data_IF_604184348575
#
_entry.id   IF_604184348575
#
_cell.length_a   1.000
_cell.length_b   1.000
_cell.length_c   1.000
_cell.angle_alpha   90.00
_cell.angle_beta   90.00
_cell.angle_gamma   90.00
#
_symmetry.space_group_name_H-M   'P 1'
#
loop_
_entity.id
_entity.type
_entity.pdbx_description
1 polymer ?
#
# COMPACT_ATOMS: atom_id res chain seq x y z
N UNK A 1 18.82 10.05 -2.06
CA UNK A 1 18.04 10.65 -3.69
C UNK A 1 17.57 11.93 -3.93
N UNK A 2 15.93 12.32 -3.15
CA UNK A 2 15.41 13.63 -3.58
C UNK A 2 16.17 14.58 -3.44
N UNK A 3 16.89 15.02 -1.80
CA UNK A 3 17.35 15.82 -1.52
C UNK A 3 18.62 16.09 -2.24
N UNK A 4 19.78 15.29 -2.77
CA UNK A 4 20.69 15.18 -4.23
C UNK A 4 20.30 15.94 -4.89
N UNK A 5 18.71 15.87 -5.89
CA UNK A 5 18.15 16.12 -6.57
C UNK A 5 17.76 17.14 -6.45
N UNK A 6 18.14 18.20 -5.50
CA UNK A 6 17.17 19.83 -5.34
C UNK A 6 15.80 19.94 -5.61
N UNK A 7 15.07 18.84 -4.57
CA UNK A 7 13.31 18.34 -5.10
C UNK A 7 12.58 19.18 -4.01
N UNK A 8 11.50 19.47 -4.15
CA UNK A 8 10.95 20.07 -3.20
C UNK A 8 10.05 19.17 -2.37
N UNK A 9 10.91 19.02 -1.55
CA UNK A 9 10.15 18.35 -0.10
C UNK A 9 9.68 18.70 1.02
N UNK A 10 7.91 17.86 1.10
CA UNK A 10 7.08 18.51 2.42
C UNK A 10 7.46 16.83 3.11
N UNK A 11 7.52 17.48 4.75
CA UNK A 11 7.56 16.55 5.89
C UNK A 11 6.23 16.63 6.49
N UNK A 12 5.65 15.49 5.97
CA UNK A 12 3.83 15.40 6.48
C UNK A 12 3.94 14.19 8.03
N UNK A 13 3.51 15.06 8.81
CA UNK A 13 3.51 14.51 10.25
C UNK A 13 2.25 13.51 10.45
N UNK A 14 1.78 13.58 9.03
CA UNK A 14 0.57 12.35 9.04
C UNK A 14 -0.61 12.59 10.37
N UNK A 15 -0.45 14.07 10.88
CA UNK A 15 -1.63 14.71 12.11
C UNK A 15 -2.89 14.87 10.74
N UNK A 16 -4.31 14.25 11.94
CA UNK A 16 -5.52 14.89 11.28
C UNK A 16 -5.96 15.98 11.52
N UNK A 17 -6.22 17.02 10.50
CA UNK A 17 -6.50 18.27 11.11
C UNK A 17 -8.00 18.40 11.44
N UNK A 18 -8.83 17.67 10.62
CA UNK A 18 -10.35 17.05 10.73
C UNK A 18 -10.97 15.67 10.47
N UNK A 19 -11.99 15.23 11.28
CA UNK A 19 -12.48 14.41 11.71
C UNK A 19 -13.80 14.56 11.32
N UNK A 20 -15.03 13.39 10.30
CA UNK A 20 -16.24 13.80 10.36
C UNK A 20 -16.98 12.12 10.44
N UNK A 21 -17.83 12.40 11.55
CA UNK A 21 -18.64 11.20 12.06
C UNK A 21 -19.57 11.17 10.68
N UNK A 22 -19.95 10.64 9.50
CA UNK A 22 -20.56 11.33 8.50
C UNK A 22 -20.55 12.48 8.13
N UNK A 23 -22.12 13.29 8.32
CA UNK A 23 -22.12 14.74 7.81
C UNK A 23 -21.16 15.62 8.89
N UNK A 24 -21.18 15.39 10.38
CA UNK A 24 -20.80 15.98 11.44
C UNK A 24 -19.50 16.06 12.05
N UNK A 25 -18.71 17.31 11.80
CA UNK A 25 -17.57 17.40 12.60
C UNK A 25 -17.14 17.09 13.63
N UNK A 26 -16.36 16.17 14.08
CA UNK A 26 -15.65 15.19 15.81
C UNK A 26 -15.95 16.66 16.43
N UNK A 27 -16.34 16.57 17.37
CA UNK A 27 -15.48 17.47 18.56
C UNK A 27 -14.41 17.14 18.80
N UNK A 28 -13.68 18.40 19.78
CA UNK A 28 -12.62 18.48 20.38
C UNK A 28 -12.40 16.92 21.51
N UNK A 29 -13.86 16.56 22.41
CA UNK A 29 -13.72 15.42 22.74
C UNK A 29 -13.43 14.19 22.17
N UNK A 30 -14.16 13.97 21.08
CA UNK A 30 -14.43 12.73 20.05
C UNK A 30 -12.79 12.55 19.81
N UNK A 31 -12.20 14.22 18.85
CA UNK A 31 -10.46 13.68 18.24
C UNK A 31 -9.69 13.59 19.56
N UNK A 32 -10.14 13.70 20.43
CA UNK A 32 -8.90 13.12 22.00
C UNK A 32 -9.38 11.56 22.57
N UNK A 33 -10.59 11.44 22.55
CA UNK A 33 -10.70 9.79 22.11
C UNK A 33 -10.58 9.06 21.83
N UNK A 34 -10.36 9.77 20.31
CA UNK A 34 -9.53 8.93 19.21
C UNK A 34 -8.17 8.67 19.44
N UNK A 35 -7.51 9.74 19.47
CA UNK A 35 -5.85 10.02 20.27
C UNK A 35 -5.46 9.28 21.28
N UNK A 36 -6.48 8.77 21.87
CA UNK A 36 -6.43 8.00 23.06
C UNK A 36 -6.72 6.52 22.75
N UNK A 37 -7.75 6.12 21.83
CA UNK A 37 -8.05 5.11 21.55
C UNK A 37 -6.87 4.03 20.11
N UNK A 38 -5.70 5.16 19.52
CA UNK A 38 -4.96 4.78 19.17
C UNK A 38 -3.75 4.07 19.78
N UNK A 39 -3.86 4.93 20.64
CA UNK A 39 -2.48 5.24 21.38
C UNK A 39 -2.76 4.22 22.40
N UNK A 40 -4.17 3.70 22.60
CA UNK A 40 -4.22 1.89 23.30
C UNK A 40 -3.60 1.18 22.47
N UNK A 41 -4.48 0.84 21.24
CA UNK A 41 -4.15 -0.14 20.03
C UNK A 41 -2.66 -0.06 20.02
N UNK A 42 -1.95 0.87 20.10
CA UNK A 42 -0.17 0.82 19.84
C UNK A 42 0.32 -0.02 21.22
N UNK A 43 -0.62 0.46 22.59
CA UNK A 43 0.37 -0.03 23.37
C UNK A 43 -0.24 -1.76 23.44
N UNK A 44 -1.10 -1.82 23.53
CA UNK A 44 -1.72 -3.42 22.87
C UNK A 44 -0.63 -4.14 22.25
N UNK A 45 0.18 -3.83 20.97
CA UNK A 45 0.37 -4.47 20.15
C UNK A 45 2.13 -4.29 20.96
N UNK A 46 2.17 -3.67 21.22
CA UNK A 46 3.90 -3.75 21.99
C UNK A 46 3.50 -4.63 23.15
N UNK A 47 2.50 -5.60 23.72
CA UNK A 47 2.29 -6.03 25.19
C UNK A 47 1.49 -7.15 25.16
N UNK A 48 1.04 -7.08 23.76
CA UNK A 48 -0.02 -8.90 23.18
C UNK A 48 1.01 -9.84 23.57
N UNK A 49 0.41 -10.67 24.31
CA UNK A 49 0.10 -12.04 24.56
C UNK A 49 0.09 -13.46 24.42
N UNK A 50 -1.32 -13.15 23.41
CA UNK A 50 -2.37 -14.17 23.62
C UNK A 50 -2.03 -14.96 22.25
N UNK A 51 -2.88 -16.37 22.02
CA UNK A 51 -2.69 -17.09 20.98
C UNK A 51 -3.43 -16.80 19.69
N UNK A 52 -4.59 -15.19 19.98
CA UNK A 52 -4.98 -15.01 18.40
C UNK A 52 -4.06 -13.85 18.02
N UNK A 53 -3.69 -14.20 16.64
CA UNK A 53 -2.91 -13.15 15.49
C UNK A 53 -3.91 -12.46 14.90
N UNK A 54 -5.21 -12.00 15.16
CA UNK A 54 -5.71 -10.26 14.70
C UNK A 54 -5.75 -8.92 15.16
N UNK A 55 -5.43 -8.35 14.37
CA UNK A 55 -4.91 -7.27 15.37
C UNK A 55 -6.27 -6.23 15.37
N UNK A 56 -7.64 -6.40 14.94
CA UNK A 56 -9.10 -6.01 15.40
C UNK A 56 -9.25 -6.25 16.98
N UNK A 57 -8.64 -7.45 17.64
CA UNK A 57 -8.89 -7.79 18.85
C UNK A 57 -8.01 -6.84 20.17
N UNK A 58 -7.12 -6.20 19.27
CA UNK A 58 -6.62 -4.74 19.47
C UNK A 58 -7.44 -3.47 19.69
N UNK A 59 -8.25 -3.48 19.08
CA UNK A 59 -9.67 -2.60 18.87
C UNK A 59 -10.19 -1.97 20.00
N UNK A 60 -10.48 -0.40 20.26
CA UNK A 60 -11.62 -0.42 21.08
C UNK A 60 -12.71 -0.61 20.42
N UNK A 61 -13.30 -1.38 20.71
CA UNK A 61 -14.75 -2.23 19.96
C UNK A 61 -15.96 -0.99 19.66
N UNK A 62 -16.05 0.17 19.30
CA UNK A 62 -16.66 1.53 19.41
C UNK A 62 -16.40 2.40 18.03
N UNK A 63 -17.79 3.21 17.13
CA UNK A 63 -17.40 3.72 16.80
C UNK A 63 -16.15 5.16 16.93
N UNK A 64 -15.65 5.03 17.59
CA UNK A 64 -14.07 5.95 17.80
C UNK A 64 -12.64 5.09 17.57
N UNK A 65 -13.18 3.74 17.98
CA UNK A 65 -11.95 2.89 17.79
C UNK A 65 -11.68 2.21 16.39
N UNK A 66 -13.02 2.32 15.61
CA UNK A 66 -13.09 2.18 14.42
C UNK A 66 -11.99 3.22 13.88
N UNK A 67 -12.70 4.43 13.73
CA UNK A 67 -11.88 6.14 13.03
C UNK A 67 -10.38 5.68 13.43
N UNK A 68 -10.19 5.47 14.58
CA UNK A 68 -8.32 5.46 14.98
C UNK A 68 -8.08 4.06 14.14
N UNK A 69 -8.77 3.39 13.88
CA UNK A 69 -7.97 1.92 13.25
C UNK A 69 -8.10 2.06 11.83
N UNK A 70 -9.39 2.97 11.37
CA UNK A 70 -8.98 3.33 9.86
C UNK A 70 -7.62 3.53 9.20
N UNK A 71 -6.95 4.21 10.08
CA UNK A 71 -5.55 4.94 9.48
C UNK A 71 -4.46 3.40 9.31
N UNK A 72 -4.51 2.81 10.65
CA UNK A 72 -3.47 1.72 10.68
C UNK A 72 -3.69 0.64 9.85
N UNK A 73 -4.79 0.26 9.84
CA UNK A 73 -5.51 -0.39 8.97
C UNK A 73 -5.67 -0.11 7.25
N UNK A 74 -6.72 0.09 6.67
CA UNK A 74 -7.16 0.73 5.46
C UNK A 74 -5.85 1.15 5.00
N UNK A 75 -5.53 2.46 5.59
CA UNK A 75 -4.76 3.75 4.83
C UNK A 75 -3.38 3.48 4.99
N UNK A 76 -3.06 2.43 5.53
CA UNK A 76 -1.45 2.31 5.99
C UNK A 76 -1.12 0.98 5.70
N UNK A 77 -1.93 0.12 6.11
CA UNK A 77 -1.86 -1.59 5.55
C UNK A 77 -2.24 -2.00 4.88
N UNK A 78 -3.25 -1.25 3.80
CA UNK A 78 -4.08 -1.58 2.95
C UNK A 78 -5.30 -2.34 3.01
N UNK A 79 -5.38 -2.97 4.50
CA UNK A 79 -6.32 -3.95 4.62
C UNK A 79 -7.04 -4.27 5.78
N UNK A 80 -8.58 -4.43 5.67
CA UNK A 80 -8.85 -3.84 7.23
C UNK A 80 -8.09 -4.59 8.16
N UNK A 81 -8.65 -3.93 9.28
CA UNK A 81 -8.15 -5.02 10.75
C UNK A 81 -7.81 -5.44 10.97
N UNK A 82 -8.91 -6.38 10.66
CA UNK A 82 -9.36 -8.10 11.00
C UNK A 82 -8.92 -8.98 10.00
N UNK A 83 -8.20 -8.38 8.94
CA UNK A 83 -7.63 -8.99 8.25
C UNK A 83 -5.73 -9.34 8.54
N UNK A 84 -5.16 -8.30 9.70
CA UNK A 84 -4.16 -8.48 9.86
C UNK A 84 -3.77 -9.33 10.85
N UNK A 85 -2.65 -9.79 10.69
CA UNK A 85 -1.72 -10.50 11.71
C UNK A 85 -1.05 -9.50 12.56
N UNK A 86 -1.22 -9.79 13.55
CA UNK A 86 -0.53 -9.27 15.07
C UNK A 86 0.69 -8.98 15.12
N UNK A 87 1.56 -10.23 14.77
CA UNK A 87 3.11 -10.52 14.69
C UNK A 87 3.40 -10.02 12.97
N UNK A 88 2.68 -9.74 12.71
CA UNK A 88 3.09 -8.80 10.58
C UNK A 88 3.20 -6.96 11.26
N UNK A 89 2.18 -6.85 11.68
CA UNK A 89 2.15 -5.58 11.90
C UNK A 89 3.01 -4.67 13.23
N UNK A 90 2.93 -5.81 14.10
CA UNK A 90 3.94 -5.03 14.93
C UNK A 90 5.38 -5.44 14.29
N UNK A 91 5.93 -6.00 13.17
CA UNK A 91 7.36 -5.77 13.03
C UNK A 91 7.76 -5.05 11.75
N UNK A 92 6.43 -3.90 11.48
CA UNK A 92 6.60 -2.88 10.53
C UNK A 92 6.95 -1.96 11.47
N UNK A 93 8.16 -0.92 10.94
CA UNK A 93 8.85 -0.02 11.64
C UNK A 93 8.06 1.17 11.53
N UNK A 94 8.09 1.87 12.51
CA UNK A 94 7.26 3.70 12.00
C UNK A 94 8.32 4.06 11.50
N UNK A 95 8.03 4.87 10.00
CA UNK A 95 8.33 5.61 8.97
C UNK A 95 8.57 7.22 9.10
N UNK A 96 8.13 7.74 10.46
CA UNK A 96 8.65 9.06 10.95
C UNK A 96 10.58 9.13 10.36
N UNK A 97 10.81 10.43 9.65
CA UNK A 97 10.04 11.49 8.72
C UNK A 97 9.85 11.06 7.56
N UNK A 98 8.57 11.35 6.95
CA UNK A 98 7.75 11.03 6.14
C UNK A 98 7.73 12.20 4.81
N UNK A 99 8.19 12.23 3.99
CA UNK A 99 8.49 12.94 3.11
C UNK A 99 7.32 12.90 1.53
N UNK A 100 6.73 13.87 1.73
CA UNK A 100 6.18 13.94 0.21
C UNK A 100 7.61 14.72 -0.74
N UNK A 101 6.78 14.47 -2.19
CA UNK A 101 7.76 14.99 -3.43
C UNK A 101 6.87 15.34 -4.45
N UNK A 102 7.33 17.01 -4.58
CA UNK A 102 6.37 17.71 -5.56
C UNK A 102 6.36 17.48 -6.96
N UNK A 103 8.19 16.81 -7.37
CA UNK A 103 8.29 16.54 -8.75
C UNK A 103 7.64 15.11 -9.10
N UNK A 104 6.73 14.38 -7.88
CA UNK A 104 6.05 12.91 -8.09
C UNK A 104 7.26 11.87 -7.97
N UNK A 105 6.64 10.79 -7.40
CA UNK A 105 8.07 9.82 -6.24
C UNK A 105 8.19 8.86 -7.16
N UNK A 106 7.42 8.42 -8.65
CA UNK A 106 7.62 7.95 -9.71
C UNK A 106 8.81 8.01 -10.68
N UNK A 107 9.57 9.99 -11.06
CA UNK A 107 10.21 10.75 -11.28
C UNK A 107 11.33 9.88 -10.38
N UNK A 108 11.59 9.72 -9.27
CA UNK A 108 12.82 9.30 -8.72
C UNK A 108 13.02 8.20 -8.67
N UNK A 109 12.50 6.98 -9.25
CA UNK A 109 12.71 5.91 -8.85
C UNK A 109 13.28 6.07 -10.01
N UNK A 110 12.83 6.12 -11.75
CA UNK A 110 13.50 6.41 -12.82
C UNK A 110 15.09 6.89 -12.82
N UNK A 111 14.72 7.96 -11.70
CA UNK A 111 16.03 8.90 -11.92
C UNK A 111 17.28 7.84 -11.06
N UNK A 112 16.81 7.22 -10.42
CA UNK A 112 17.82 6.69 -9.61
C UNK A 112 18.04 5.20 -10.51
N UNK A 113 17.44 4.87 -11.56
CA UNK A 113 17.38 3.15 -12.44
C UNK A 113 17.85 3.81 -13.46
N UNK A 114 18.33 4.89 -13.80
CA UNK A 114 18.65 5.64 -15.00
C UNK A 114 19.97 4.91 -15.65
N UNK A 115 20.69 4.65 -14.75
CA UNK A 115 21.66 3.19 -15.34
C UNK A 115 21.94 2.19 -15.32
N UNK A 116 20.49 1.27 -15.40
CA UNK A 116 20.70 -0.25 -15.20
C UNK A 116 19.59 -0.25 -16.70
N UNK A 117 20.18 -1.10 -17.47
CA UNK A 117 19.55 -1.53 -18.39
C UNK A 117 18.13 -2.38 -18.11
N UNK A 118 17.00 -1.86 -18.67
CA UNK A 118 15.95 -2.65 -18.67
C UNK A 118 15.22 -2.59 -19.89
N UNK A 119 14.73 -3.39 -19.88
CA UNK A 119 14.00 -4.27 -21.30
C UNK A 119 12.41 -3.92 -20.39
N UNK A 120 11.39 -2.76 -21.01
CA UNK A 120 10.33 -2.51 -21.11
C UNK A 120 9.47 -3.41 -22.15
N UNK A 121 8.17 -3.76 -21.91
CA UNK A 121 6.91 -4.29 -22.86
C UNK A 121 7.73 -5.67 -22.87
N UNK A 122 8.37 -6.38 -22.15
CA UNK A 122 8.93 -7.91 -21.59
C UNK A 122 8.63 -8.79 -20.99
N UNK A 123 7.08 -9.17 -20.80
CA UNK A 123 6.44 -9.61 -19.88
C UNK A 123 7.18 -11.15 -20.15
N UNK A 124 7.49 -11.53 -18.43
CA UNK A 124 8.19 -12.85 -18.37
C UNK A 124 6.79 -13.97 -17.96
N UNK A 125 6.69 -14.76 -18.74
CA UNK A 125 6.01 -15.66 -18.66
C UNK A 125 5.82 -16.61 -17.61
N UNK A 126 6.87 -17.48 -18.28
CA UNK A 126 7.06 -18.34 -16.91
C UNK A 126 9.10 -18.69 -16.95
N UNK A 127 8.96 -19.15 -15.80
CA UNK A 127 10.80 -18.96 -15.54
C UNK A 127 11.14 -20.85 -15.27
N UNK A 128 11.70 -21.31 -16.30
CA UNK A 128 12.29 -22.90 -16.31
C UNK A 128 13.55 -22.91 -15.73
N UNK A 129 13.90 -23.28 -14.59
CA UNK A 129 14.86 -23.29 -13.69
C UNK A 129 15.01 -25.38 -12.97
N UNK A 130 14.87 -26.18 -14.61
CA UNK A 130 15.42 -27.69 -14.34
C UNK A 130 16.58 -27.56 -14.70
N UNK A 131 17.21 -26.76 -15.84
CA UNK A 131 18.49 -26.88 -16.41
C UNK A 131 19.73 -26.44 -15.56
N UNK A 132 20.82 -25.71 -16.41
CA UNK A 132 21.73 -25.85 -15.18
C UNK A 132 21.60 -24.14 -14.79
N UNK A 133 21.01 -23.53 -15.29
CA UNK A 133 20.69 -22.16 -14.55
C UNK A 133 18.65 -21.56 -14.92
N UNK A 134 18.92 -20.77 -15.64
CA UNK A 134 17.28 -19.59 -15.70
C UNK A 134 17.05 -19.74 -17.10
N UNK A 135 15.59 -20.07 -17.40
CA UNK A 135 15.21 -19.84 -18.85
C UNK A 135 13.89 -19.06 -18.46
N UNK A 136 14.13 -17.89 -18.94
CA UNK A 136 12.58 -16.81 -18.75
C UNK A 136 12.12 -16.82 -20.45
N UNK A 137 11.13 -17.52 -20.26
CA UNK A 137 10.26 -17.53 -21.38
C UNK A 137 9.38 -16.19 -21.42
N UNK A 138 9.51 -15.32 -22.62
CA UNK A 138 8.60 -14.01 -22.98
C UNK A 138 8.50 -14.22 -24.28
N UNK A 139 7.72 -13.04 -24.26
CA UNK A 139 6.73 -12.93 -25.73
C UNK A 139 7.87 -12.15 -26.88
N UNK A 140 8.98 -12.05 -26.52
CA UNK A 140 10.37 -11.24 -27.50
C UNK A 140 11.19 -12.10 -27.67
N UNK A 141 11.03 -13.77 -26.99
CA UNK A 141 11.97 -14.89 -27.02
C UNK A 141 12.49 -15.17 -25.48
N UNK A 142 13.69 -16.05 -25.54
CA UNK A 142 13.95 -16.46 -24.37
C UNK A 142 15.57 -15.58 -23.94
N UNK A 143 15.06 -15.09 -22.33
CA UNK A 143 16.50 -14.90 -21.60
C UNK A 143 16.91 -15.79 -20.74
N UNK A 144 18.27 -15.99 -20.98
CA UNK A 144 19.00 -17.11 -20.09
C UNK A 144 19.65 -16.44 -19.10
N UNK A 145 20.05 -16.73 -17.91
CA UNK A 145 20.68 -16.44 -17.04
C UNK A 145 21.30 -17.73 -15.96
N UNK A 146 21.96 -17.60 -15.27
CA UNK A 146 22.19 -18.58 -13.80
C UNK A 146 21.51 -18.74 -12.90
N UNK A 147 20.73 -17.59 -12.57
CA UNK A 147 19.93 -17.28 -11.37
C UNK A 147 18.96 -16.32 -11.67
N UNK A 148 17.81 -16.20 -11.20
CA UNK A 148 16.54 -15.16 -11.21
C UNK A 148 16.09 -14.62 -9.95
N UNK A 149 16.14 -13.07 -9.93
CA UNK A 149 15.62 -12.38 -8.74
C UNK A 149 13.91 -12.30 -9.41
N UNK A 150 13.23 -12.64 -8.27
CA UNK A 150 12.09 -12.34 -8.67
C UNK A 150 11.68 -11.23 -8.18
N UNK A 151 10.79 -10.17 -8.77
CA UNK A 151 10.22 -8.75 -7.73
C UNK A 151 9.07 -8.67 -8.14
N UNK A 152 8.39 -9.70 -8.67
CA UNK A 152 6.69 -9.73 -9.29
C UNK A 152 5.96 -9.70 -7.89
N UNK A 153 4.81 -8.84 -7.55
CA UNK A 153 4.25 -8.76 -6.42
C UNK A 153 3.29 -10.21 -5.76
N UNK A 154 3.28 -10.37 -4.88
CA UNK A 154 2.71 -11.68 -4.41
C UNK A 154 1.08 -11.80 -5.15
N UNK A 155 0.44 -11.13 -5.54
CA UNK A 155 -0.88 -10.59 -6.29
C UNK A 155 -0.40 -11.34 -7.81
N UNK A 156 0.55 -11.20 -8.77
CA UNK A 156 1.09 -11.20 -9.66
C UNK A 156 1.33 -12.92 -9.78
N UNK A 157 2.20 -13.44 -8.73
CA UNK A 157 2.43 -14.70 -8.57
C UNK A 157 0.65 -15.72 -8.29
N UNK A 158 0.10 -14.95 -7.02
CA UNK A 158 -1.14 -15.76 -6.75
C UNK A 158 -2.23 -16.07 -8.16
N UNK A 159 -1.66 -15.10 -9.09
CA UNK A 159 -3.10 -14.68 -10.30
C UNK A 159 -2.04 -16.09 -11.31
N UNK A 160 -0.97 -16.56 -11.27
CA UNK A 160 -0.29 -17.25 -12.17
C UNK A 160 0.16 -16.48 -13.61
N UNK A 161 0.45 -15.29 -12.79
CA UNK A 161 0.61 -14.25 -14.41
C UNK A 161 2.03 -14.73 -15.09
N UNK A 162 2.86 -15.01 -13.77
CA UNK A 162 4.25 -15.48 -13.83
C UNK A 162 4.26 -17.09 -13.54
N UNK A 163 4.71 -18.36 -14.39
CA UNK A 163 4.84 -19.29 -13.78
C UNK A 163 6.01 -20.12 -13.50
N UNK A 164 6.92 -20.94 -12.69
CA UNK A 164 7.65 -21.49 -13.25
C UNK A 164 7.29 -23.38 -13.08
N UNK A 165 8.60 -23.24 -14.10
CA UNK A 165 8.48 -25.10 -14.33
C UNK A 165 10.14 -25.28 -14.36
N UNK A 166 10.08 -26.47 -13.18
CA UNK A 166 8.75 -26.96 -12.45
C UNK A 166 7.86 -26.32 -11.48
N UNK A 167 6.95 -26.55 -11.11
CA UNK A 167 6.19 -25.82 -9.79
C UNK A 167 7.20 -25.78 -9.22
N UNK A 168 6.87 -24.35 -8.16
CA UNK A 168 7.66 -24.46 -6.95
C UNK A 168 7.26 -25.05 -5.81
N UNK A 169 7.84 -25.44 -4.58
CA UNK A 169 8.10 -26.28 -3.34
C UNK A 169 6.56 -25.69 -3.31
N UNK A 170 5.82 -26.56 -2.52
CA UNK A 170 4.66 -26.19 -1.98
C UNK A 170 4.38 -25.13 -0.92
N UNK A 171 5.40 -24.97 -0.02
CA UNK A 171 5.40 -24.12 0.92
C UNK A 171 6.07 -22.72 0.37
N UNK A 172 6.27 -22.81 -0.43
CA UNK A 172 6.59 -21.11 -1.68
C UNK A 172 5.41 -20.64 -2.23
N UNK A 173 4.72 -21.55 -2.89
CA UNK A 173 3.54 -21.26 -3.17
C UNK A 173 2.24 -20.86 -2.47
N UNK A 174 2.62 -21.95 -0.87
CA UNK A 174 1.16 -21.27 -0.03
C UNK A 174 1.84 -19.78 0.76
N UNK A 175 3.50 -20.04 0.97
CA UNK A 175 3.50 -18.72 1.87
C UNK A 175 2.94 -17.31 0.70
N UNK A 176 3.14 -17.60 -0.52
CA UNK A 176 2.48 -16.55 -1.76
C UNK A 176 1.31 -16.52 -1.52
N UNK A 177 0.86 -17.16 -1.17
CA UNK A 177 -0.89 -17.30 -1.02
C UNK A 177 -1.17 -16.55 0.94
N UNK A 178 -0.33 -16.64 1.49
CA UNK A 178 -0.48 -16.17 2.84
C UNK A 178 0.41 -14.95 3.42
N UNK A 179 0.24 -14.13 1.66
CA UNK A 179 0.72 -12.68 2.03
C UNK A 179 -0.06 -11.87 0.49
N UNK A 180 -1.30 -11.43 0.96
CA UNK A 180 -2.23 -11.48 -0.20
C UNK A 180 -2.13 -9.96 -0.12
N UNK A 181 -2.40 -9.45 -1.01
CA UNK A 181 -1.95 -8.09 -1.37
C UNK A 181 -3.53 -7.59 -0.57
N UNK A 182 -3.24 -5.80 0.10
CA UNK A 182 -4.27 -5.45 -0.08
C UNK A 182 -4.44 -4.21 -0.94
N UNK A 183 -5.66 -3.60 -0.94
CA UNK A 183 -5.93 -2.59 -2.13
C UNK A 183 -5.89 -0.94 -1.04
N UNK A 184 -4.96 0.09 -1.46
CA UNK A 184 -4.97 1.59 -1.61
C UNK A 184 -5.26 2.60 -2.73
N UNK A 185 -6.85 2.78 -2.75
CA UNK A 185 -6.90 3.50 -4.04
C UNK A 185 -7.16 5.04 -4.08
N UNK A 186 -6.10 5.37 -4.68
CA UNK A 186 -6.26 7.27 -4.80
C UNK A 186 -7.64 7.52 -6.04
N UNK A 187 -8.17 8.60 -5.05
CA UNK A 187 -9.00 9.37 -5.89
C UNK A 187 -8.38 11.05 -6.05
N UNK A 188 -7.48 11.55 -7.11
CA UNK A 188 -7.46 12.65 -7.23
C UNK A 188 -8.74 13.93 -8.08
N UNK A 189 -8.87 14.55 -7.57
CA UNK A 189 -9.92 15.47 -7.72
C UNK A 189 -8.92 16.84 -8.50
N UNK A 190 -9.46 17.32 -9.17
CA UNK A 190 -8.87 19.10 -9.59
C UNK A 190 -9.92 20.14 -9.23
N UNK A 191 -9.93 20.32 -7.82
CA UNK A 191 -10.54 21.40 -6.97
C UNK A 191 -9.94 23.04 -7.05
N UNK A 192 -10.15 23.42 -7.04
CA UNK A 192 -9.40 25.39 -6.67
C UNK A 192 -9.36 25.20 -5.62
N UNK A 193 -8.11 25.37 -5.51
CA UNK A 193 -7.49 25.81 -4.03
C UNK A 193 -8.65 26.59 -2.86
N UNK A 194 -9.79 27.61 -3.43
CA UNK A 194 -10.63 28.56 -3.05
C UNK A 194 -11.88 27.89 -2.67
N UNK A 195 -12.15 26.70 -3.07
CA UNK A 195 -13.21 25.79 -3.12
C UNK A 195 -13.50 25.25 -1.61
N UNK A 196 -12.39 24.50 -0.98
CA UNK A 196 -12.64 24.19 0.55
C UNK A 196 -12.16 25.28 1.25
N UNK A 197 -13.01 25.35 2.39
CA UNK A 197 -11.89 26.17 3.42
C UNK A 197 -11.16 25.29 4.08
N UNK A 198 -9.92 24.62 3.47
CA UNK A 198 -8.66 23.83 4.28
C UNK A 198 -7.37 24.06 3.21
N UNK A 199 -6.54 24.08 4.50
CA UNK A 199 -5.01 24.82 3.60
C UNK A 199 -4.00 23.37 3.10
N UNK A 200 -3.24 24.07 2.46
CA UNK A 200 -2.33 22.98 2.09
C UNK A 200 -1.62 21.65 2.77
N UNK A 201 -1.62 20.68 2.48
CA UNK A 201 -1.64 19.50 3.35
C UNK A 201 -2.32 19.08 4.52
N UNK A 202 -3.83 19.89 4.46
CA UNK A 202 -4.73 19.45 5.46
C UNK A 202 -5.61 17.88 5.53
N UNK A 203 -5.49 17.46 6.47
CA UNK A 203 -6.00 16.06 5.83
C UNK A 203 -7.43 16.22 6.06
N UNK A 204 -8.32 15.41 6.45
CA UNK A 204 -9.80 15.36 6.06
C UNK A 204 -9.81 13.76 6.12
N UNK A 205 -10.67 12.71 7.26
CA UNK A 205 -11.27 11.67 7.55
C UNK A 205 -12.48 11.71 7.98
N UNK A 206 -13.07 11.29 6.29
CA UNK A 206 -14.75 10.98 6.69
C UNK A 206 -15.31 9.80 7.33
N UNK A 207 -15.43 9.46 8.34
CA UNK A 207 -15.96 8.01 9.24
C UNK A 207 -17.11 7.65 8.53
N UNK A 208 -17.48 6.64 8.25
CA UNK A 208 -18.79 6.04 7.68
C UNK A 208 -19.38 4.74 8.25
N UNK A 209 -20.81 4.85 9.15
CA UNK A 209 -21.02 3.78 9.86
C UNK A 209 -20.87 2.32 9.08
N UNK A 210 -20.64 2.45 7.52
CA UNK A 210 -20.89 0.99 6.75
C UNK A 210 -19.27 0.67 6.49
N UNK A 211 -18.58 1.66 7.22
CA UNK A 211 -17.01 1.03 7.44
C UNK A 211 -16.52 1.74 5.62
N UNK A 212 -17.28 2.67 4.95
CA UNK A 212 -16.86 2.69 3.67
C UNK A 212 -16.27 4.69 3.96
N UNK A 213 -14.66 4.28 4.40
CA UNK A 213 -14.30 5.88 4.75
C UNK A 213 -13.79 6.22 3.88
N UNK A 214 -13.49 7.71 3.57
CA UNK A 214 -12.09 8.30 3.14
C UNK A 214 -11.32 9.15 3.61
N UNK A 215 -10.26 9.02 3.38
CA UNK A 215 -9.28 10.15 4.08
C UNK A 215 -9.24 11.31 2.40
N UNK A 216 -9.00 12.28 3.00
CA UNK A 216 -8.37 13.36 1.60
C UNK A 216 -7.21 14.54 2.18
N UNK A 217 -6.20 14.42 1.53
CA UNK A 217 -5.63 15.28 1.40
C UNK A 217 -5.36 16.85 0.41
N UNK A 218 -5.51 17.36 1.16
CA UNK A 218 -5.66 18.70 0.62
C UNK A 218 -4.80 19.66 0.34
N UNK A 219 -5.09 19.79 -1.23
CA UNK A 219 -4.06 21.20 -1.41
C UNK A 219 -2.17 20.78 -1.46
N UNK A 220 -2.00 19.75 -1.93
CA UNK A 220 -0.31 19.25 -1.67
C UNK A 220 0.35 20.24 -2.32
N UNK A 221 1.41 20.52 -2.34
CA UNK A 221 2.44 21.51 -2.47
C UNK A 221 1.39 22.87 -2.99
N UNK A 222 0.09 22.94 -2.92
CA UNK A 222 -0.56 24.73 -3.04
C UNK A 222 -1.54 24.33 -4.30
N UNK A 223 -0.96 23.00 -5.02
CA UNK A 223 -1.88 22.45 -6.52
C UNK A 223 -3.42 22.30 -6.05
N UNK A 224 -4.37 22.64 -6.96
CA UNK A 224 -5.59 22.94 -7.19
C UNK A 224 -5.87 20.93 -7.46
N UNK A 225 -5.48 20.63 -6.46
CA UNK A 225 -5.47 19.13 -6.10
C UNK A 225 -6.33 18.81 -4.65
N UNK A 226 -7.08 17.58 -4.62
CA UNK A 226 -7.62 17.10 -3.87
C UNK A 226 -7.67 15.76 -3.80
N UNK A 227 -6.86 14.81 -3.19
CA UNK A 227 -6.56 13.64 -3.30
C UNK A 227 -7.60 12.50 -2.14
N UNK A 228 -8.55 11.72 -2.95
CA UNK A 228 -9.13 10.91 -1.70
C UNK A 228 -8.33 9.60 -1.53
N UNK A 229 -8.78 8.88 -0.07
CA UNK A 229 -7.59 7.50 -0.24
C UNK A 229 -8.50 7.07 0.25
N UNK A 230 -8.99 5.45 -0.16
CA UNK A 230 -10.08 4.31 0.00
C UNK A 230 -8.72 3.45 0.20
N UNK A 231 -9.00 2.94 1.25
CA UNK A 231 -8.20 1.70 1.45
C UNK A 231 -8.93 0.11 2.01
N UNK A 232 -8.59 -0.91 2.19
CA UNK A 232 -9.37 -2.16 2.68
C UNK A 232 -10.29 -2.81 1.71
N UNK A 233 -11.10 -3.64 2.38
CA UNK A 233 -12.58 -4.09 1.92
C UNK A 233 -12.91 -3.17 0.48
N UNK A 234 -13.36 -1.84 1.17
CA UNK A 234 -14.19 -0.89 0.38
C UNK A 234 -13.04 -0.11 -0.78
N UNK A 235 -12.08 -0.10 -0.87
CA UNK A 235 -10.96 0.17 -1.55
C UNK A 235 -11.35 -1.32 -3.17
N UNK A 236 -11.13 -2.32 -2.47
CA UNK A 236 -11.78 -3.14 -3.41
C UNK A 236 -13.26 -3.19 -4.15
N UNK A 237 -14.25 -2.60 -3.29
CA UNK A 237 -15.48 -2.86 -3.76
C UNK A 237 -15.42 -1.51 -4.82
N UNK A 238 -14.74 -0.44 -4.52
CA UNK A 238 -15.15 0.91 -5.07
C UNK A 238 -14.44 0.91 -6.83
N UNK A 239 -13.43 0.06 -6.23
CA UNK A 239 -12.44 -0.53 -7.53
C UNK A 239 -13.32 -1.13 -8.81
N UNK A 240 -13.81 -2.26 -8.20
CA UNK A 240 -14.57 -2.75 -9.15
C UNK A 240 -16.00 -1.97 -9.29
N UNK A 241 -16.28 -0.93 -8.83
CA UNK A 241 -17.50 -0.14 -9.36
C UNK A 241 -17.18 0.91 -10.53
N UNK A 242 -15.94 0.88 -10.86
CA UNK A 242 -15.27 1.56 -11.85
C UNK A 242 -14.77 3.02 -11.33
N UNK A 243 -14.20 3.84 -12.37
CA UNK A 243 -13.55 5.10 -11.97
C UNK A 243 -14.68 6.23 -11.75
N UNK A 244 -15.72 6.52 -12.58
CA UNK A 244 -16.50 7.16 -12.51
C UNK A 244 -17.50 7.28 -10.90
N UNK A 245 -17.58 5.79 -10.44
CA UNK A 245 -18.38 5.40 -9.13
C UNK A 245 -17.61 5.98 -7.96
N UNK A 246 -15.79 6.13 -8.30
CA UNK A 246 -15.23 6.50 -7.23
C UNK A 246 -15.15 7.71 -7.25
N UNK A 247 -14.65 8.86 -8.16
CA UNK A 247 -14.83 10.14 -8.61
C UNK A 247 -16.21 10.52 -7.95
N UNK A 248 -17.47 9.94 -8.21
CA UNK A 248 -18.93 10.50 -8.43
C UNK A 248 -18.81 10.37 -6.16
N UNK A 249 -18.14 9.38 -5.71
CA UNK A 249 -18.16 8.94 -4.14
C UNK A 249 -17.58 9.70 -3.45
N UNK A 250 -16.10 10.19 -4.00
CA UNK A 250 -15.44 11.53 -3.07
C UNK A 250 -16.16 12.53 -3.42
N UNK A 251 -16.56 12.83 -4.82
CA UNK A 251 -17.53 14.12 -4.74
C UNK A 251 -18.17 14.30 -4.00
N UNK A 252 -19.48 13.27 -4.15
CA UNK A 252 -20.43 13.59 -2.72
C UNK A 252 -20.13 13.20 -1.39
N UNK A 253 -19.37 12.88 -1.05
CA UNK A 253 -18.87 13.06 0.23
C UNK A 253 -18.17 14.38 0.30
N UNK A 254 -17.75 14.57 -0.27
CA UNK A 254 -16.87 16.31 -0.42
C UNK A 254 -18.05 17.32 -0.01
N UNK A 255 -19.01 17.46 -0.98
CA UNK A 255 -20.00 18.33 -0.95
C UNK A 255 -21.22 17.69 0.06
N UNK A 256 -21.07 16.58 1.09
CA UNK A 256 -21.54 16.40 2.06
C UNK A 256 -21.09 17.22 3.50
N UNK A 257 -19.84 17.36 3.79
CA UNK A 257 -19.55 18.10 4.44
C UNK A 257 -19.06 19.79 4.16
N UNK A 258 -18.47 20.00 3.32
CA UNK A 258 -18.66 21.30 3.01
C UNK A 258 -19.59 21.90 2.08
N UNK A 259 -20.46 21.55 1.69
CA UNK A 259 -21.65 22.01 0.99
C UNK A 259 -21.65 21.65 -0.89
N UNK A 260 -23.05 21.83 -1.29
CA UNK A 260 -23.63 21.63 -2.33
C UNK A 260 -22.73 22.29 -3.71
N UNK A 261 -22.66 22.96 -3.24
CA UNK A 261 -21.65 24.09 -4.35
C UNK A 261 -19.99 23.22 -4.91
N UNK A 262 -19.78 22.61 -3.99
CA UNK A 262 -17.90 21.65 -4.42
C UNK A 262 -18.44 20.67 -5.47
N UNK A 263 -19.83 20.10 -5.65
CA UNK A 263 -19.72 19.56 -7.22
C UNK A 263 -19.54 20.29 -8.42
N UNK A 264 -19.51 21.55 -8.21
CA UNK A 264 -19.07 22.26 -9.23
C UNK A 264 -17.80 22.79 -9.13
N UNK A 265 -17.29 22.92 -8.59
CA UNK A 265 -16.12 22.77 -8.21
C UNK A 265 -14.80 21.59 -8.76
N UNK A 266 -15.02 20.54 -8.99
CA UNK A 266 -14.58 19.31 -9.53
C UNK A 266 -14.75 19.29 -10.73
N UNK A 267 -13.38 19.66 -11.46
CA UNK A 267 -13.50 20.02 -12.66
C UNK A 267 -12.90 18.77 -13.48
N UNK A 268 -12.33 17.85 -13.23
CA UNK A 268 -11.87 16.82 -13.35
C UNK A 268 -11.49 15.76 -12.22
N UNK A 269 -11.69 14.30 -12.61
CA UNK A 269 -11.36 13.68 -11.15
C UNK A 269 -10.62 12.35 -11.96
N UNK A 270 -9.85 11.22 -11.37
CA UNK A 270 -9.52 9.67 -11.82
C UNK A 270 -9.43 9.44 -11.02
N UNK A 271 -8.84 7.53 -10.92
CA UNK A 271 -8.82 6.71 -9.73
C UNK A 271 -8.09 5.79 -10.20
N UNK A 272 -6.73 5.21 -9.51
CA UNK A 272 -6.02 4.44 -9.56
C UNK A 272 -6.87 3.17 -9.24
N UNK A 273 -5.83 2.10 -10.32
CA UNK A 273 -7.10 0.86 -10.02
C UNK A 273 -5.97 -0.15 -10.01
N UNK A 274 -5.39 -0.31 -8.70
CA UNK A 274 -4.25 -1.15 -8.47
C UNK A 274 -4.33 -2.77 -8.20
N UNK A 275 -5.88 -3.07 -7.77
CA UNK A 275 -6.28 -4.54 -7.74
C UNK A 275 -6.63 -5.01 -9.24
N UNK A 276 -6.92 -4.62 -10.31
CA UNK A 276 -7.30 -4.51 -11.62
C UNK A 276 -6.04 -4.15 -12.70
N UNK A 277 -4.73 -4.03 -11.97
CA UNK A 277 -3.50 -3.72 -12.58
C UNK A 277 -3.07 -4.93 -12.47
N UNK A 278 -2.82 -5.30 -14.00
CA UNK A 278 -2.12 -7.15 -14.59
C UNK A 278 -0.95 -7.45 -13.88
N UNK A 279 -0.38 -6.08 -13.60
CA UNK A 279 1.20 -6.05 -13.18
C UNK A 279 1.43 -6.00 -11.71
N UNK A 280 0.00 -5.70 -10.99
CA UNK A 280 0.61 -5.66 -9.20
C UNK A 280 -0.62 -6.68 -8.49
N UNK A 281 -1.98 -6.17 -9.14
CA UNK A 281 -3.05 -7.14 -8.60
C UNK A 281 -3.36 -6.91 -7.30
N UNK A 282 -3.11 -5.56 -6.56
CA UNK A 282 -3.31 -4.95 -5.24
C UNK A 282 -2.22 -3.96 -5.01
N UNK A 283 -2.14 -3.43 -4.14
CA UNK A 283 -1.03 -2.45 -3.10
C UNK A 283 -0.24 -3.09 -2.86
N UNK A 284 -0.30 -3.43 -1.80
CA UNK A 284 1.48 -4.02 -1.20
C UNK A 284 0.66 -5.03 -0.82
N UNK A 285 1.23 -5.91 0.24
CA UNK A 285 1.49 -7.73 0.65
C UNK A 285 1.08 -7.28 2.36
N UNK A 286 0.27 -8.01 2.82
CA UNK A 286 0.08 -8.05 4.74
C UNK A 286 0.36 -9.69 4.70
N UNK A 287 0.31 -10.00 5.64
CA UNK A 287 0.63 -11.13 6.10
C UNK A 287 -1.24 -11.70 6.92
N UNK A 288 -1.91 -13.04 6.46
CA UNK A 288 -2.64 -12.78 7.35
C UNK A 288 -2.45 -13.29 8.91
N UNK A 289 -3.94 -13.57 9.52
CA UNK A 289 -3.96 -13.56 11.05
C UNK A 289 -3.46 -14.86 10.93
N UNK A 290 -2.24 -15.69 11.63
CA UNK A 290 -1.25 -16.54 11.60
C UNK A 290 -0.36 -17.02 10.74
N UNK A 291 -0.47 -16.22 9.64
CA UNK A 291 0.77 -16.65 8.73
C UNK A 291 2.33 -15.33 8.28
N UNK A 292 2.29 -14.88 9.35
CA UNK A 292 3.27 -13.84 9.50
C UNK A 292 4.33 -14.73 9.16
N UNK A 293 5.09 -15.92 9.60
CA UNK A 293 6.04 -16.59 9.47
C UNK A 293 6.00 -17.19 7.88
N UNK A 294 5.50 -16.46 6.55
CA UNK A 294 4.64 -16.92 5.71
C UNK A 294 6.07 -15.65 4.78
N UNK A 295 6.92 -15.19 4.94
CA UNK A 295 7.76 -13.90 4.70
C UNK A 295 9.40 -14.86 5.17
N UNK A 296 9.39 -15.52 6.02
CA UNK A 296 10.36 -15.86 6.38
C UNK A 296 10.79 -17.32 5.16
N UNK A 297 9.70 -17.89 5.01
CA UNK A 297 9.33 -18.66 4.10
C UNK A 297 9.92 -18.30 2.39
N UNK A 298 9.56 -17.70 1.66
CA UNK A 298 9.81 -16.88 0.55
C UNK A 298 11.42 -16.09 0.83
N UNK A 299 12.01 -15.88 2.26
CA UNK A 299 13.60 -15.44 2.15
C UNK A 299 14.51 -16.61 1.54
N UNK A 300 13.83 -17.57 1.53
CA UNK A 300 14.76 -18.90 1.15
C UNK A 300 14.62 -19.15 -0.33
N UNK A 301 16.01 -19.25 -1.02
CA UNK A 301 15.69 -19.61 -2.33
C UNK A 301 15.63 -21.18 -3.04
N UNK A 302 15.04 -21.31 -4.30
CA UNK A 302 14.62 -22.28 -4.90
C UNK A 302 15.46 -22.98 -5.53
N UNK A 303 15.96 -23.88 -5.12
CA UNK A 303 17.22 -24.64 -5.84
C UNK A 303 18.38 -24.38 -6.03
N UNK A 304 18.65 -23.11 -5.47
CA UNK A 304 19.66 -22.17 -5.55
C UNK A 304 19.66 -21.43 -7.03
N UNK A 305 18.14 -21.45 -7.67
CA UNK A 305 18.55 -20.35 -8.65
C UNK A 305 17.37 -19.18 -9.05
N UNK A 306 16.11 -19.42 -8.08
CA UNK A 306 15.25 -18.62 -7.98
C UNK A 306 14.97 -18.27 -6.61
N UNK A 307 15.04 -16.72 -6.13
CA UNK A 307 15.35 -15.80 -5.42
C UNK A 307 14.05 -14.90 -5.25
N UNK A 308 13.54 -14.14 -3.96
CA UNK A 308 12.84 -13.48 -4.30
C UNK A 308 13.21 -12.32 -3.18
N UNK A 309 12.30 -11.05 -3.90
CA UNK A 309 12.64 -9.84 -3.24
C UNK A 309 11.73 -8.73 -3.51
N UNK A 310 11.71 -7.27 -2.60
CA UNK A 310 10.63 -6.62 -3.02
C UNK A 310 9.93 -6.54 -1.48
N UNK A 311 8.60 -5.29 -1.60
CA UNK A 311 8.01 -5.15 -0.63
C UNK A 311 7.88 -6.16 0.50
N UNK A 312 7.51 -7.00 -0.29
CA UNK A 312 7.00 -8.01 0.67
C UNK A 312 7.95 -8.41 1.55
N UNK A 313 8.94 -8.68 1.50
CA UNK A 313 10.43 -9.29 1.93
C UNK A 313 11.34 -8.50 2.39
N UNK A 314 10.89 -7.21 2.61
CA UNK A 314 11.51 -5.92 3.53
C UNK A 314 11.82 -6.10 4.91
N UNK A 315 11.75 -7.27 5.76
CA UNK A 315 11.49 -6.60 7.31
C UNK A 315 10.68 -5.57 7.61
N UNK A 316 11.46 -5.13 7.91
CA UNK A 316 10.85 -3.84 9.40
C UNK A 316 9.53 -2.38 8.51
N UNK A 317 10.64 -2.81 6.81
CA UNK A 317 9.94 -1.95 5.99
C UNK A 317 9.12 -2.81 4.92
N UNK A 318 8.50 -3.11 5.19
CA UNK A 318 7.47 -3.60 4.23
C UNK A 318 6.60 -2.91 3.83
N UNK A 319 6.10 -2.78 2.88
CA UNK A 319 4.92 -2.37 2.27
C UNK A 319 5.65 -0.68 1.25
N UNK A 320 6.68 -0.72 1.68
CA UNK A 320 7.90 0.81 1.42
C UNK A 320 8.33 0.04 -0.02
N UNK A 321 8.44 1.55 -0.81
CA UNK A 321 9.36 1.56 -1.66
C UNK A 321 10.69 1.40 -1.51
N UNK A 322 11.18 2.13 -0.15
CA UNK A 322 12.63 1.87 0.21
C UNK A 322 12.97 0.51 0.86
N UNK A 323 12.01 -0.25 1.16
CA UNK A 323 12.26 -1.64 1.72
C UNK A 323 12.16 -2.16 0.25
N UNK A 324 11.41 -2.18 -0.22
CA UNK A 324 11.57 -3.08 -1.85
C UNK A 324 13.22 -2.59 -2.44
N UNK A 325 13.56 -1.46 -2.46
CA UNK A 325 14.82 -1.20 -2.64
C UNK A 325 15.64 -2.45 -2.11
N UNK A 326 16.07 -1.80 -0.29
CA UNK A 326 16.86 -2.55 0.59
C UNK A 326 16.44 -3.81 0.10
N UNK A 327 15.53 -4.57 -0.16
CA UNK A 327 15.04 -6.21 -0.28
C UNK A 327 16.01 -6.91 -1.43
N UNK A 328 15.78 -6.03 -1.90
CA UNK A 328 16.30 -6.16 -3.60
C UNK A 328 17.86 -6.32 -3.63
N UNK A 329 18.77 -5.30 -2.80
CA UNK A 329 19.98 -5.24 -2.80
C UNK A 329 20.73 -6.41 -2.02
N UNK A 330 19.93 -6.33 -0.61
CA UNK A 330 20.52 -7.54 0.08
C UNK A 330 20.35 -9.04 -0.31
N UNK A 331 19.35 -9.17 -1.16
CA UNK A 331 19.34 -10.52 -1.81
C UNK A 331 20.30 -10.47 -2.99
N UNK A 332 20.59 -9.26 -3.82
CA UNK A 332 21.52 -9.38 -4.96
C UNK A 332 22.91 -10.03 -4.37
N UNK A 333 23.13 -9.39 -2.91
CA UNK A 333 24.47 -9.48 -2.21
C UNK A 333 24.76 -11.19 -1.93
N UNK A 334 22.82 -11.63 -1.60
CA UNK A 334 23.34 -12.91 -1.51
C UNK A 334 23.57 -14.31 -2.54
N UNK A 335 22.84 -13.64 -3.60
CA UNK A 335 22.78 -14.33 -5.09
C UNK A 335 24.12 -14.60 -5.55
N UNK A 336 25.24 -13.49 -5.65
CA UNK A 336 26.57 -13.51 -5.60
C UNK A 336 27.28 -13.92 -4.91
N UNK A 337 27.30 -14.22 -3.30
CA UNK A 337 27.89 -15.15 -2.56
C UNK A 337 28.03 -16.25 -2.90
N UNK A 338 27.04 -16.76 -3.43
CA UNK A 338 26.37 -18.88 -3.83
C UNK A 338 27.08 -19.07 -5.06
#
# INVERSE_FOLDING_TARGET
EAIAAGWTLHHHDMGLEQVYFGREAATRAQMREMEEADSAFSEMLMVYSSNSDRASELMVANRIGHAATTFAGPMDFAQDIDEISIADFSKAADLDPNYFTKEGFGALVCRWGADVPVSLSTPVRNIRWDGPGVELETDNGTVRAGKALVTASTGVLVNRMLRFSPELPWEHDAAIEDLPMGLLTKIPLAIARDALDRNAFDDVLVESRSSRDIFFLCYPFDLDLVVGFVGGDFAWEIECAGAEAGVHFATETLASIFGSKIRNSVSKGSMTRWGSERWTRGAYAAARPGFAGARDTLTKPVGERIWFAGEALAGPLMQTCGGAHLSGEAVARRMLAS
#
